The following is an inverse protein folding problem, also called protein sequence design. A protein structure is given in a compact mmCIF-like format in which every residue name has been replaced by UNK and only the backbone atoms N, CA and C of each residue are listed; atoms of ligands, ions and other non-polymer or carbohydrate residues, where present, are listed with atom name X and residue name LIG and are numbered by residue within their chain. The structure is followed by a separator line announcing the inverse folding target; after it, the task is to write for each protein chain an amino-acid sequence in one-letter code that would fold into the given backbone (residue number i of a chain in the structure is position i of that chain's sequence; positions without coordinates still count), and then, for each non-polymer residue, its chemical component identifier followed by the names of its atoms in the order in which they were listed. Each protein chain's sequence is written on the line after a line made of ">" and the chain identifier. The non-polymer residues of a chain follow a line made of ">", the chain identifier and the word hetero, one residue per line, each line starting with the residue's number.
data_IF_836723952166
#
_entry.id   IF_836723952166
#
_cell.length_a   1.000
_cell.length_b   1.000
_cell.length_c   1.000
_cell.angle_alpha   90.00
_cell.angle_beta   90.00
_cell.angle_gamma   90.00
#
_symmetry.space_group_name_H-M   'P 1'
#
loop_
_entity.id
_entity.type
_entity.pdbx_description
1 polymer ?
#
# COMPACT_ATOMS: atom_id res chain seq x y z
N UNK A 1 -11.90 -3.92 -14.51
CA UNK A 1 -12.97 -3.61 -13.36
C UNK A 1 -12.51 -2.47 -12.25
N UNK A 2 -13.18 -1.78 -11.96
CA UNK A 2 -12.88 -0.97 -10.76
C UNK A 2 -12.82 -1.29 -9.30
N UNK A 3 -14.19 -2.11 -9.44
CA UNK A 3 -14.91 -2.24 -8.27
C UNK A 3 -14.15 -3.83 -7.28
N UNK A 4 -13.16 -4.28 -7.83
CA UNK A 4 -12.60 -5.32 -7.22
C UNK A 4 -12.06 -4.70 -6.13
N UNK A 5 -11.18 -3.81 -6.53
CA UNK A 5 -10.16 -2.61 -5.79
C UNK A 5 -11.09 -2.08 -4.35
N UNK A 6 -11.94 -1.61 -4.68
CA UNK A 6 -13.09 -0.97 -4.05
C UNK A 6 -13.28 -2.33 -2.83
N UNK A 7 -13.66 -3.44 -2.82
CA UNK A 7 -14.44 -4.07 -1.71
C UNK A 7 -13.31 -4.82 -1.68
N UNK A 8 -11.80 -4.56 -2.24
CA UNK A 8 -10.38 -5.43 -1.12
C UNK A 8 -10.01 -4.48 -0.30
N UNK A 9 -10.37 -2.60 -0.30
CA UNK A 9 -10.40 -2.06 0.14
C UNK A 9 -11.04 -2.24 1.68
N UNK A 10 -12.40 -1.93 1.36
CA UNK A 10 -13.48 -2.12 1.96
C UNK A 10 -13.22 -3.58 3.17
N UNK A 11 -12.49 -4.56 2.77
CA UNK A 11 -12.62 -5.58 3.32
C UNK A 11 -11.07 -5.55 4.62
N UNK A 12 -10.45 -5.06 3.64
CA UNK A 12 -9.28 -4.61 4.53
C UNK A 12 -9.44 -3.89 5.60
N UNK A 13 -9.92 -2.46 5.20
CA UNK A 13 -10.73 -1.61 6.02
C UNK A 13 -11.45 -2.19 7.34
N UNK A 14 -11.93 -3.24 6.78
CA UNK A 14 -13.17 -3.32 7.95
C UNK A 14 -12.37 -4.37 9.25
N UNK A 15 -11.17 -5.43 8.63
CA UNK A 15 -10.30 -5.68 9.52
C UNK A 15 -9.41 -5.02 10.23
N UNK A 16 -9.17 -3.46 9.53
CA UNK A 16 -8.15 -2.73 10.28
C UNK A 16 -8.84 -1.60 11.57
N UNK A 17 -10.17 -1.57 11.04
CA UNK A 17 -11.23 -0.95 12.44
C UNK A 17 -11.35 -2.01 13.44
N UNK A 18 -11.74 -3.68 13.42
CA UNK A 18 -11.90 -4.24 14.26
C UNK A 18 -10.36 -4.26 15.04
N UNK A 19 -9.37 -4.57 14.37
CA UNK A 19 -7.51 -4.71 15.55
C UNK A 19 -7.21 -3.26 15.87
N UNK A 20 -7.61 -2.14 15.41
CA UNK A 20 -7.78 -1.05 16.16
C UNK A 20 -8.57 -0.46 16.82
N UNK A 21 -9.85 -0.96 17.14
CA UNK A 21 -11.47 -0.09 17.67
C UNK A 21 -10.93 0.68 18.76
N UNK A 22 -10.22 0.59 19.65
CA UNK A 22 -9.24 1.17 20.72
C UNK A 22 -8.95 2.37 20.93
N UNK A 23 -7.75 2.23 19.68
CA UNK A 23 -7.16 3.72 19.03
C UNK A 23 -7.74 4.55 18.13
N UNK A 24 -8.60 4.35 17.51
CA UNK A 24 -9.55 4.82 16.33
C UNK A 24 -10.86 6.04 17.13
N UNK A 25 -10.32 7.03 17.23
CA UNK A 25 -11.33 8.65 17.68
C UNK A 25 -12.80 8.18 16.18
N UNK A 26 -13.66 8.75 16.94
CA UNK A 26 -15.06 8.92 16.77
C UNK A 26 -15.15 9.81 15.03
N UNK A 27 -15.12 9.78 13.89
CA UNK A 27 -15.13 10.24 12.75
C UNK A 27 -14.94 9.71 11.44
N UNK A 28 -14.42 10.54 10.66
CA UNK A 28 -13.86 9.63 9.29
C UNK A 28 -11.97 9.68 9.79
N UNK A 29 -11.63 8.40 9.82
CA UNK A 29 -10.36 8.18 9.30
C UNK A 29 -10.13 7.80 7.57
N UNK A 30 -8.62 8.36 7.67
CA UNK A 30 -7.96 8.25 6.56
C UNK A 30 -7.25 6.77 6.10
N UNK A 31 -7.35 6.28 4.97
CA UNK A 31 -7.36 4.76 4.39
C UNK A 31 -5.58 5.02 4.85
N UNK A 32 -5.09 3.95 5.70
CA UNK A 32 -3.68 3.78 5.91
C UNK A 32 -2.91 3.60 4.53
N UNK A 33 -1.71 4.07 4.58
CA UNK A 33 -1.08 3.52 2.98
C UNK A 33 -0.77 2.69 2.62
N UNK A 34 -0.41 1.63 3.43
CA UNK A 34 -0.42 0.17 3.74
C UNK A 34 -1.27 -0.52 3.20
N UNK A 35 -2.48 -0.01 3.61
CA UNK A 35 -3.68 -0.99 3.30
C UNK A 35 -3.62 -0.55 1.83
N UNK A 36 -4.15 0.50 1.56
CA UNK A 36 -3.94 0.83 0.06
C UNK A 36 -3.26 0.35 -1.17
N UNK A 37 -1.89 0.82 -0.52
CA UNK A 37 -0.94 -0.33 -1.54
C UNK A 37 -1.29 -1.81 -1.55
N UNK A 38 -1.20 -2.30 -0.47
CA UNK A 38 -1.94 -4.12 -0.48
C UNK A 38 -2.82 -3.99 -1.75
N UNK A 39 -3.91 -3.47 -1.24
CA UNK A 39 -4.88 -3.50 -2.67
C UNK A 39 -4.39 -3.62 -4.45
N UNK A 40 -3.34 -2.28 -4.18
CA UNK A 40 -2.53 -2.18 -5.27
C UNK A 40 -1.79 -3.53 -5.54
N UNK A 41 -1.18 -4.24 -4.64
CA UNK A 41 -0.64 -5.07 -4.96
C UNK A 41 -1.11 -6.64 -5.23
N UNK A 42 -2.27 -6.67 -4.44
CA UNK A 42 -3.05 -7.81 -5.00
C UNK A 42 -3.88 -7.86 -6.29
N UNK A 43 -3.98 -6.40 -6.43
CA UNK A 43 -4.62 -6.67 -7.96
C UNK A 43 -3.70 -6.60 -9.06
N UNK A 44 -2.36 -6.33 -9.31
CA UNK A 44 -0.90 -6.59 -10.15
C UNK A 44 -0.89 -7.87 -9.89
N UNK A 45 -0.69 -8.62 -8.78
CA UNK A 45 -0.53 -9.86 -8.61
C UNK A 45 -1.68 -10.58 -9.45
N UNK A 46 -3.06 -10.28 -9.29
CA UNK A 46 -3.98 -10.93 -9.78
C UNK A 46 -4.20 -10.76 -11.20
N UNK A 47 -3.84 -9.88 -12.09
CA UNK A 47 -3.36 -9.82 -13.44
C UNK A 47 -2.30 -10.55 -14.05
N UNK A 48 -1.58 -11.16 -13.10
CA UNK A 48 0.06 -11.74 -13.50
C UNK A 48 1.02 -10.72 -14.00
N UNK A 49 0.73 -9.52 -13.31
CA UNK A 49 1.85 -8.12 -13.17
C UNK A 49 3.01 -8.30 -12.34
N UNK A 50 4.30 -9.19 -12.77
CA UNK A 50 5.35 -9.15 -11.63
C UNK A 50 6.10 -7.43 -11.41
N UNK A 51 6.13 -6.97 -9.86
CA UNK A 51 6.65 -5.90 -9.67
C UNK A 51 8.03 -6.54 -9.35
N UNK A 52 8.91 -5.64 -10.07
CA UNK A 52 10.93 -5.35 -10.01
C UNK A 52 10.69 -5.01 -8.76
N UNK A 53 12.38 -5.13 -8.33
CA UNK A 53 12.39 -4.80 -7.14
C UNK A 53 13.79 -3.67 -7.21
N UNK A 54 14.32 -2.82 -6.48
CA UNK A 54 15.53 -1.86 -6.59
C UNK A 54 16.73 -3.13 -6.83
N UNK A 55 17.40 -3.01 -7.71
CA UNK A 55 18.57 -3.26 -6.57
C UNK A 55 19.41 -2.82 -6.35
N UNK A 56 20.21 -2.77 -5.27
CA UNK A 56 21.14 -2.60 -4.18
C UNK A 56 22.05 -0.97 -4.99
N UNK A 57 22.34 -1.40 -5.98
CA UNK A 57 23.02 -0.18 -6.67
C UNK A 57 21.93 0.91 -6.95
N UNK A 58 20.74 0.52 -7.24
CA UNK A 58 19.80 1.87 -7.79
C UNK A 58 18.74 2.30 -6.40
N UNK A 59 18.94 1.56 -5.14
CA UNK A 59 18.44 1.96 -4.48
C UNK A 59 19.46 3.18 -3.59
N UNK A 60 21.22 2.58 -3.77
CA UNK A 60 21.99 3.61 -2.66
C UNK A 60 22.16 4.81 -3.85
N UNK A 61 21.80 4.60 -5.32
CA UNK A 61 21.96 5.86 -6.18
C UNK A 61 20.91 6.64 -5.67
N UNK A 62 19.59 6.10 -5.67
CA UNK A 62 18.46 7.40 -5.25
C UNK A 62 18.40 8.03 -3.93
N UNK A 63 19.32 6.83 -3.01
CA UNK A 63 19.12 7.51 -1.40
C UNK A 63 20.52 7.90 -1.19
N UNK A 64 21.64 7.82 -1.92
CA UNK A 64 22.61 7.89 -1.38
C UNK A 64 23.19 9.81 -1.55
N UNK A 65 23.46 10.31 -0.70
CA UNK A 65 23.90 12.04 -0.35
C UNK A 65 25.30 12.29 -1.63
N UNK A 66 25.51 11.36 -2.49
CA UNK A 66 26.85 11.67 -3.20
C UNK A 66 26.53 11.95 -4.81
N UNK A 67 25.40 11.79 -5.15
CA UNK A 67 24.94 13.07 -6.30
C UNK A 67 24.81 14.29 -6.54
N UNK A 68 25.16 14.71 -5.46
CA UNK A 68 24.99 16.14 -5.60
C UNK A 68 25.92 17.22 -6.84
N UNK A 69 24.85 17.68 -7.72
CA UNK A 69 25.28 18.97 -8.36
C UNK A 69 24.68 19.71 -7.44
#
# INVERSE_FOLDING_TARGET
>A
EVMDMSFGLQSLMSEYIIKNKNKLEPGMADIPIDIDDKVGFLKLESMGVEMDTLTEEQYNYIHGYEAGT
#
